data_IF_811938581645
#
_entry.id   IF_811938581645
#
_cell.length_a   1.000
_cell.length_b   1.000
_cell.length_c   1.000
_cell.angle_alpha   90.00
_cell.angle_beta   90.00
_cell.angle_gamma   90.00
#
_symmetry.space_group_name_H-M   'P 1'
#
loop_
_entity.id
_entity.type
_entity.pdbx_description
1 polymer ?
#
# COMPACT_ATOMS: atom_id res chain seq x y z
N UNK A 1 8.88 8.01 6.87
CA UNK A 1 9.14 6.44 6.96
C UNK A 1 8.47 6.04 5.53
N UNK A 2 8.82 5.34 4.85
CA UNK A 2 8.36 5.21 3.34
C UNK A 2 6.95 4.45 3.17
N UNK A 3 5.92 4.88 2.55
CA UNK A 3 4.66 4.74 2.69
C UNK A 3 4.19 4.50 0.99
N UNK A 4 3.77 2.88 1.15
CA UNK A 4 3.24 2.69 -0.13
C UNK A 4 1.72 2.76 0.03
N UNK A 5 0.67 2.77 -1.06
CA UNK A 5 -0.90 3.06 -1.16
C UNK A 5 -0.94 1.76 -2.10
N UNK A 6 -2.00 1.15 -1.61
CA UNK A 6 -2.76 0.51 -2.86
C UNK A 6 -4.21 0.83 -2.57
N UNK A 7 -5.13 1.23 -3.67
CA UNK A 7 -5.91 1.83 -3.51
C UNK A 7 -6.66 1.09 -5.03
N UNK A 8 -7.90 1.85 -5.67
CA UNK A 8 -9.13 1.45 -7.03
C UNK A 8 -9.71 2.68 -6.73
N UNK A 9 -9.87 2.92 -8.17
CA UNK A 9 -10.86 3.98 -8.51
C UNK A 9 -12.20 3.76 -8.69
N UNK A 10 -12.93 2.28 -8.27
CA UNK A 10 -13.93 2.16 -8.16
C UNK A 10 -14.57 1.75 -7.07
N UNK A 11 -15.71 1.63 -6.66
CA UNK A 11 -16.46 0.98 -5.53
C UNK A 11 -16.32 -0.10 -5.82
N UNK A 12 -16.45 -1.22 -4.67
CA UNK A 12 -16.72 -2.66 -4.78
C UNK A 12 -15.36 -3.48 -4.94
N UNK A 13 -15.69 -4.77 -5.30
CA UNK A 13 -14.15 -5.51 -4.47
C UNK A 13 -13.40 -5.98 -5.45
N UNK A 14 -12.45 -4.95 -5.46
CA UNK A 14 -11.61 -4.66 -7.33
C UNK A 14 -10.05 -5.75 -6.84
N UNK A 15 -10.31 -6.43 -5.58
CA UNK A 15 -9.26 -7.41 -4.96
C UNK A 15 -7.65 -6.82 -4.53
N UNK A 16 -8.15 -5.66 -3.93
CA UNK A 16 -7.30 -4.68 -3.36
C UNK A 16 -6.97 -5.75 -2.01
N UNK A 17 -7.46 -6.30 -1.68
CA UNK A 17 -6.35 -7.40 -0.28
C UNK A 17 -6.04 -7.67 -0.56
N UNK A 18 -6.23 -8.90 -1.87
CA UNK A 18 -5.04 -9.96 -1.91
C UNK A 18 -3.96 -8.98 -2.65
N UNK A 19 -3.98 -8.53 -3.42
CA UNK A 19 -2.81 -7.39 -3.68
C UNK A 19 -1.71 -6.67 -2.53
N UNK A 20 -2.44 -6.24 -1.12
CA UNK A 20 -1.79 -6.06 -0.23
C UNK A 20 -1.83 -7.06 0.62
N UNK A 21 -1.90 -8.37 0.84
CA UNK A 21 -1.18 -9.35 1.46
C UNK A 21 -0.28 -9.96 0.14
N UNK A 22 0.05 -10.02 -0.81
CA UNK A 22 1.13 -10.65 -1.50
C UNK A 22 2.09 -9.37 -1.35
N UNK A 23 1.69 -8.41 -1.36
CA UNK A 23 3.26 -7.18 -1.28
C UNK A 23 3.39 -7.12 0.06
N UNK A 24 2.71 -7.74 1.40
CA UNK A 24 3.47 -7.82 1.94
C UNK A 24 4.51 -8.87 2.63
N UNK A 25 3.60 -10.19 2.05
CA UNK A 25 4.93 -11.50 1.87
C UNK A 25 5.89 -11.14 1.37
N UNK A 26 5.93 -10.55 -0.01
CA UNK A 26 6.60 -10.39 -0.77
C UNK A 26 7.83 -9.07 0.27
N UNK A 27 8.14 -8.48 0.64
CA UNK A 27 8.58 -7.18 1.67
C UNK A 27 8.85 -7.70 2.66
N UNK A 28 8.11 -9.24 3.69
CA UNK A 28 8.82 -10.34 4.94
C UNK A 28 9.54 -10.94 3.94
N UNK A 29 9.38 -11.80 2.71
CA UNK A 29 10.53 -12.22 2.04
C UNK A 29 11.85 -12.17 1.72
N UNK A 30 11.92 -10.29 1.92
CA UNK A 30 12.93 -9.39 1.70
C UNK A 30 13.66 -9.20 3.06
N UNK A 31 13.18 -9.57 3.88
CA UNK A 31 13.26 -8.94 5.31
C UNK A 31 12.97 -7.86 5.49
N UNK A 32 12.11 -6.97 4.77
CA UNK A 32 11.49 -5.77 5.76
C UNK A 32 10.59 -5.84 6.52
N UNK A 33 10.83 -5.46 7.41
CA UNK A 33 9.83 -5.32 8.55
C UNK A 33 8.81 -3.98 7.76
N UNK A 34 7.81 -4.59 7.97
CA UNK A 34 6.33 -3.92 7.18
C UNK A 34 5.24 -3.72 8.14
N UNK A 35 4.43 -3.01 8.30
CA UNK A 35 2.94 -2.26 8.61
C UNK A 35 2.26 -2.39 7.80
N UNK A 36 0.50 -2.48 8.15
CA UNK A 36 0.04 -2.19 7.64
C UNK A 36 -0.97 -1.30 8.11
N UNK A 37 -1.49 0.03 7.16
CA UNK A 37 -2.66 0.77 8.31
C UNK A 37 -3.87 0.61 7.00
N UNK A 38 -4.85 0.65 7.65
CA UNK A 38 -6.56 0.51 7.24
C UNK A 38 -7.33 1.53 7.76
N UNK A 39 -8.19 1.65 7.01
CA UNK A 39 -9.33 2.89 8.02
C UNK A 39 -9.94 1.96 8.67
N UNK A 40 -10.42 0.58 8.74
CA UNK A 40 -11.39 -0.60 9.54
C UNK A 40 -12.34 -0.59 8.52
N UNK A 41 -13.11 -0.33 7.31
CA UNK A 41 -14.35 -0.41 6.79
C UNK A 41 -15.00 -1.53 7.74
N UNK A 42 -16.44 -0.83 7.58
CA UNK A 42 -17.23 -1.90 8.75
C UNK A 42 -17.11 -2.28 10.00
N UNK A 43 -15.59 -2.16 10.63
CA UNK A 43 -15.55 -2.11 12.00
C UNK A 43 -15.91 -1.09 12.74
N UNK A 44 -16.14 -1.63 13.78
CA UNK A 44 -16.56 -0.26 15.21
C UNK A 44 -15.47 -0.39 16.56
N UNK A 45 -14.33 0.09 16.24
CA UNK A 45 -13.65 -0.32 17.55
C UNK A 45 -14.38 1.03 18.67
N UNK A 46 -13.96 0.33 19.61
CA UNK A 46 -14.24 1.02 21.00
C UNK A 46 -13.31 2.56 21.37
N UNK A 47 -11.70 2.30 20.63
CA UNK A 47 -11.45 3.15 21.01
C UNK A 47 -9.97 3.13 19.95
N UNK A 48 -9.98 4.58 18.77
CA UNK A 48 -8.43 4.71 17.57
C UNK A 48 -7.48 5.19 18.85
N UNK A 49 -6.42 4.83 18.02
CA UNK A 49 -5.78 3.88 16.63
C UNK A 49 -5.77 2.45 17.30
N UNK A 50 -6.49 1.52 16.87
CA UNK A 50 -6.31 -0.01 17.28
C UNK A 50 -5.42 -0.33 16.63
N UNK A 51 -4.39 -0.90 17.23
CA UNK A 51 -3.36 -2.14 16.82
C UNK A 51 -4.31 -3.08 17.04
N UNK A 52 -3.71 -4.31 16.16
CA UNK A 52 -4.59 -5.45 15.75
C UNK A 52 -3.61 -6.50 16.74
N UNK A 53 -4.53 -7.53 17.56
CA UNK A 53 -3.69 -8.95 17.82
C UNK A 53 -4.41 -9.71 17.66
N UNK A 54 -4.01 -10.85 18.13
CA UNK A 54 -4.78 -11.71 17.66
C UNK A 54 -6.21 -12.19 18.07
N UNK A 55 -6.23 -11.25 19.22
CA UNK A 55 -8.34 -11.49 19.63
C UNK A 55 -8.85 -10.44 19.07
N UNK A 56 -8.28 -9.56 17.86
CA UNK A 56 -9.43 -8.89 17.85
C UNK A 56 -10.22 -8.80 16.52
N UNK A 57 -11.28 -9.37 16.95
CA UNK A 57 -12.18 -9.18 15.75
C UNK A 57 -12.85 -8.09 14.72
N UNK A 58 -13.51 -9.23 13.16
CA UNK A 58 -14.07 -8.39 12.03
C UNK A 58 -14.19 -7.24 12.66
N UNK A 59 -15.40 -7.16 14.03
CA UNK A 59 -16.54 -6.15 13.91
C UNK A 59 -16.32 -5.32 14.62
N UNK A 60 -14.92 -5.50 15.50
CA UNK A 60 -13.94 -4.15 15.66
C UNK A 60 -12.78 -3.51 15.03
N UNK A 61 -12.13 -4.32 14.43
CA UNK A 61 -10.96 -4.17 13.32
C UNK A 61 -11.52 -4.31 11.67
N UNK A 62 -12.78 -4.76 11.22
CA UNK A 62 -13.24 -4.94 9.88
C UNK A 62 -12.55 -6.18 9.32
N UNK A 63 -13.14 -6.66 8.04
CA UNK A 63 -13.04 -7.84 7.48
C UNK A 63 -11.47 -7.92 6.81
N UNK A 64 -11.34 -7.02 6.27
CA UNK A 64 -10.01 -6.79 5.80
C UNK A 64 -8.95 -6.75 6.44
N UNK A 65 -8.58 -5.92 7.17
CA UNK A 65 -7.40 -5.75 8.33
C UNK A 65 -7.45 -6.66 9.06
N UNK A 66 -8.07 -7.55 9.82
CA UNK A 66 -8.42 -8.98 10.25
C UNK A 66 -7.29 -9.43 9.12
N UNK A 67 -7.77 -10.07 8.24
CA UNK A 67 -7.32 -11.11 7.16
C UNK A 67 -6.24 -10.59 6.92
N UNK A 68 -5.64 -9.66 6.93
CA UNK A 68 -4.18 -9.12 6.42
C UNK A 68 -3.13 -9.70 7.55
N UNK A 69 -3.89 -9.24 8.82
CA UNK A 69 -2.92 -9.31 10.10
C UNK A 69 -2.92 -10.95 10.41
N UNK A 70 -4.22 -11.73 9.60
CA UNK A 70 -3.90 -13.12 10.31
C UNK A 70 -3.16 -13.82 8.87
N UNK A 71 -3.32 -13.78 7.85
CA UNK A 71 -2.39 -13.75 7.22
C UNK A 71 -0.94 -13.98 6.71
N UNK A 72 -0.79 -12.41 6.93
CA UNK A 72 0.79 -11.90 7.18
C UNK A 72 1.93 -12.17 7.87
N UNK A 73 0.47 -11.92 9.48
CA UNK A 73 1.23 -11.93 10.96
C UNK A 73 1.98 -10.42 10.74
N UNK A 74 2.00 -9.41 9.79
CA UNK A 74 2.32 -8.18 9.80
C UNK A 74 1.43 -6.84 11.03
N UNK A 75 2.32 -6.18 11.62
CA UNK A 75 1.70 -5.31 12.48
C UNK A 75 0.45 -4.27 11.83
N UNK A 76 -0.68 -4.47 12.06
CA UNK A 76 -2.05 -4.03 11.53
C UNK A 76 -2.45 -3.20 12.51
N UNK A 77 -2.98 -1.79 12.01
CA UNK A 77 -3.65 -0.78 12.82
C UNK A 77 -4.77 -0.10 11.88
N UNK A 78 -5.90 0.12 13.05
CA UNK A 78 -6.83 1.01 11.67
C UNK A 78 -6.79 2.02 12.85
N UNK A 79 -7.31 3.16 12.22
CA UNK A 79 -8.13 4.60 12.23
C UNK A 79 -8.72 4.94 11.57
N UNK A 80 -9.81 5.83 11.67
CA UNK A 80 -10.50 7.12 10.69
C UNK A 80 -9.27 7.86 9.61
N UNK A 81 -8.35 8.33 10.78
CA UNK A 81 -7.21 9.04 10.26
C UNK A 81 -6.18 8.01 10.12
N UNK A 82 -5.45 7.70 9.36
CA UNK A 82 -4.59 6.65 8.94
C UNK A 82 -3.01 7.39 9.29
N UNK A 83 -3.11 8.57 9.58
CA UNK A 83 -1.79 9.43 10.42
C UNK A 83 -1.46 8.78 11.66
N UNK A 84 -2.63 8.73 12.39
CA UNK A 84 -2.55 8.05 13.63
C UNK A 84 -2.36 6.41 14.13
N UNK A 85 -2.85 5.64 13.15
CA UNK A 85 -2.74 4.26 12.89
C UNK A 85 -1.50 4.47 12.96
N UNK A 86 -0.46 4.99 11.60
CA UNK A 86 0.97 4.61 11.32
C UNK A 86 1.84 5.23 12.39
N UNK A 87 1.40 6.01 13.35
CA UNK A 87 2.22 6.92 14.81
C UNK A 87 1.77 5.71 15.77
N UNK A 88 0.92 4.72 16.03
CA UNK A 88 0.14 3.91 16.62
C UNK A 88 1.54 2.60 16.41
N UNK A 89 1.66 2.23 15.10
CA UNK A 89 2.17 1.37 14.63
C UNK A 89 4.10 1.70 14.91
N UNK A 90 4.38 2.92 14.65
CA UNK A 90 5.75 3.44 15.35
C UNK A 90 6.00 3.40 16.72
N UNK A 91 4.84 3.82 17.19
CA UNK A 91 5.22 3.40 18.47
C UNK A 91 5.43 1.92 19.59
N UNK A 92 4.89 1.22 18.60
CA UNK A 92 5.12 -0.24 18.83
C UNK A 92 5.77 -1.49 18.39
N UNK A 93 5.97 -0.82 17.55
CA UNK A 93 7.21 -2.04 16.59
C UNK A 93 8.01 -1.06 15.62
N UNK A 94 9.43 -1.51 15.15
CA UNK A 94 10.43 -1.06 14.64
C UNK A 94 10.33 -1.41 13.13
N UNK A 95 9.79 -0.52 12.37
CA UNK A 95 9.12 -0.89 10.93
C UNK A 95 10.37 -0.18 10.03
N UNK A 96 10.21 -0.23 8.80
CA UNK A 96 10.97 0.04 7.48
C UNK A 96 10.24 0.34 6.76
N UNK A 97 8.54 0.11 6.71
CA UNK A 97 7.79 0.37 5.66
C UNK A 97 6.39 0.30 5.78
N UNK A 98 5.80 1.43 5.36
CA UNK A 98 3.94 1.28 6.00
C UNK A 98 3.25 0.72 4.30
N UNK A 99 2.13 -0.31 4.21
CA UNK A 99 1.33 -0.45 2.99
C UNK A 99 0.06 0.16 3.64
N UNK A 100 -0.79 0.98 2.86
CA UNK A 100 -2.35 1.67 3.60
C UNK A 100 -2.64 0.81 2.05
N UNK A 101 -4.18 0.24 2.97
CA UNK A 101 -5.00 -0.12 1.99
C UNK A 101 -5.77 0.93 1.39
N UNK A 102 -6.43 1.22 0.57
CA UNK A 102 -7.67 2.72 0.30
C UNK A 102 -7.29 3.92 0.54
N UNK A 103 -6.28 4.10 0.34
CA UNK A 103 -5.49 5.03 0.65
C UNK A 103 -5.68 6.72 -0.51
N UNK A 104 -5.95 6.54 -1.94
CA UNK A 104 -5.74 6.91 -3.10
C UNK A 104 -7.13 8.15 -2.87
N UNK A 105 -8.12 8.35 -1.95
CA UNK A 105 -8.80 9.58 -1.74
C UNK A 105 -8.12 10.80 -0.37
N UNK A 106 -7.04 10.35 0.38
CA UNK A 106 -6.95 10.23 1.30
C UNK A 106 -5.55 11.27 1.03
N UNK A 107 -5.36 11.97 -0.04
CA UNK A 107 -4.20 13.44 0.10
C UNK A 107 -3.00 13.95 1.22
N UNK A 108 -3.68 13.83 2.59
CA UNK A 108 -3.31 14.09 4.26
C UNK A 108 -2.06 13.56 4.15
N UNK A 109 -1.83 12.30 4.05
CA UNK A 109 -0.83 11.05 3.88
C UNK A 109 0.18 11.40 2.77
N UNK A 110 1.35 12.05 3.01
CA UNK A 110 2.28 11.77 2.24
C UNK A 110 3.00 10.08 2.11
N UNK A 111 2.61 10.07 1.03
CA UNK A 111 3.08 8.66 0.15
C UNK A 111 4.38 8.73 -0.85
N UNK A 112 4.67 7.70 -0.85
CA UNK A 112 6.29 7.50 -1.62
C UNK A 112 5.87 7.20 -3.11
N UNK A 113 4.98 5.80 -3.01
CA UNK A 113 4.14 5.52 -4.46
C UNK A 113 2.99 5.08 -4.14
N UNK A 114 2.07 4.69 -5.33
CA UNK A 114 1.10 4.44 -5.76
C UNK A 114 0.65 3.41 -6.63
N UNK A 115 0.07 2.48 -6.04
CA UNK A 115 -0.69 1.07 -6.59
C UNK A 115 -2.11 1.26 -6.94
N UNK A 116 -2.67 1.43 -8.41
CA UNK A 116 -4.40 0.69 -8.23
C UNK A 116 -4.24 -0.78 -8.83
N UNK A 117 -5.63 -1.28 -7.81
CA UNK A 117 -5.71 -2.28 -8.50
C UNK A 117 -7.15 -2.00 -8.77
N UNK A 118 -7.43 -2.70 -10.71
CA UNK A 118 -8.38 -2.57 -11.48
C UNK A 118 -9.17 -3.94 -11.61
N UNK A 119 -10.82 -4.29 -11.34
CA UNK A 119 -11.18 -5.32 -11.91
C UNK A 119 -11.20 -5.85 -13.36
N UNK A 120 -10.33 -6.91 -13.68
CA UNK A 120 -10.22 -6.71 -15.29
C UNK A 120 -11.14 -7.05 -16.03
N UNK A 121 -12.36 -7.85 -15.25
CA UNK A 121 -13.80 -8.05 -16.09
C UNK A 121 -14.60 -6.52 -16.30
N UNK A 122 -14.72 -6.50 -14.79
CA UNK A 122 -16.10 -4.61 -14.52
C UNK A 122 -15.22 -3.83 -14.97
N UNK A 123 -13.62 -3.68 -15.05
CA UNK A 123 -13.33 -2.52 -15.34
C UNK A 123 -13.33 -1.11 -14.51
N UNK A 124 -14.13 -0.25 -14.96
CA UNK A 124 -15.11 0.99 -14.85
C UNK A 124 -16.48 0.89 -14.42
N UNK A 125 -16.75 -0.33 -15.24
CA UNK A 125 -18.40 -0.80 -15.05
C UNK A 125 -19.24 0.66 -16.24
N UNK A 126 -19.75 1.11 -15.90
CA UNK A 126 -20.22 2.23 -16.85
C UNK A 126 -20.33 3.82 -17.06
N UNK A 127 -18.86 3.68 -16.52
CA UNK A 127 -18.03 4.75 -16.93
C UNK A 127 -18.46 6.15 -15.81
N UNK A 128 -19.57 6.03 -14.88
CA UNK A 128 -20.62 7.22 -14.36
C UNK A 128 -19.68 6.98 -13.19
N UNK A 129 -19.52 8.49 -12.35
CA UNK A 129 -19.61 8.49 -10.97
C UNK A 129 -20.36 7.90 -10.21
N UNK A 130 -20.01 7.90 -8.90
CA UNK A 130 -20.59 7.57 -7.67
C UNK A 130 -22.19 9.37 -7.66
N UNK A 131 -23.29 8.89 -7.14
CA UNK A 131 -24.09 7.94 -7.36
C UNK A 131 -24.64 6.87 -8.92
N UNK A 132 -24.32 7.38 -9.97
CA UNK A 132 -24.61 7.20 -11.06
C UNK A 132 -24.10 5.79 -11.63
N UNK A 133 -22.76 5.44 -10.94
CA UNK A 133 -21.84 4.54 -11.67
C UNK A 133 -21.03 3.91 -10.52
N UNK A 134 -20.04 3.23 -10.65
CA UNK A 134 -19.36 3.21 -9.75
C UNK A 134 -17.78 4.11 -9.38
N UNK A 135 -17.31 4.84 -10.41
CA UNK A 135 -16.19 5.49 -10.39
C UNK A 135 -16.55 6.66 -9.21
N UNK A 136 -15.12 6.63 -8.30
CA UNK A 136 -14.58 7.79 -7.28
C UNK A 136 -13.67 8.19 -7.55
N UNK A 137 -13.12 8.10 -9.25
CA UNK A 137 -12.14 8.98 -9.32
C UNK A 137 -11.82 8.73 -10.78
N UNK A 138 -11.49 10.19 -11.34
CA UNK A 138 -11.62 9.62 -12.92
C UNK A 138 -10.55 9.11 -13.50
N UNK A 139 -10.44 7.98 -14.39
CA UNK A 139 -9.70 7.17 -15.13
C UNK A 139 -8.20 7.54 -15.55
N UNK A 140 -7.92 8.69 -15.47
CA UNK A 140 -7.11 9.51 -16.16
C UNK A 140 -5.99 9.55 -14.82
N UNK A 141 -6.23 8.71 -13.80
CA UNK A 141 -5.50 8.87 -12.66
C UNK A 141 -4.39 7.87 -12.26
N UNK A 142 -5.12 7.08 -13.51
CA UNK A 142 -3.45 5.97 -13.64
C UNK A 142 -2.75 6.39 -14.53
N UNK A 143 -2.59 7.87 -14.89
CA UNK A 143 -1.37 8.22 -15.47
C UNK A 143 -0.57 8.63 -14.97
N UNK A 144 -1.06 8.64 -13.28
CA UNK A 144 -0.10 9.52 -12.14
C UNK A 144 0.40 8.31 -11.34
N UNK A 145 -0.29 7.51 -11.18
CA UNK A 145 0.29 5.96 -10.45
C UNK A 145 1.61 5.44 -11.03
N UNK A 146 2.17 5.06 -9.69
CA UNK A 146 3.28 4.13 -10.30
C UNK A 146 3.07 2.85 -10.92
N UNK A 147 1.73 1.94 -10.18
CA UNK A 147 1.37 0.73 -10.70
C UNK A 147 0.15 0.52 -11.38
N UNK A 148 -0.23 0.00 -11.98
CA UNK A 148 -1.75 -0.58 -12.53
C UNK A 148 -1.29 -2.02 -12.21
N UNK A 149 -2.45 -2.81 -11.35
CA UNK A 149 -2.67 -4.17 -11.02
C UNK A 149 -3.80 -4.54 -11.94
N UNK A 150 -4.19 -5.46 -13.09
CA UNK A 150 -5.25 -6.01 -13.32
C UNK A 150 -5.54 -7.06 -12.74
N UNK A 151 -6.99 -7.35 -11.96
CA UNK A 151 -7.33 -8.60 -11.30
C UNK A 151 -8.24 -9.13 -12.46
N UNK A 152 -8.02 -10.35 -12.87
CA UNK A 152 -8.87 -11.38 -13.56
C UNK A 152 -8.85 -10.49 -15.16
N UNK A 153 -9.71 -10.86 -16.26
CA UNK A 153 -9.76 -10.36 -17.49
C UNK A 153 -8.31 -10.27 -18.07
N UNK A 154 -8.66 -9.45 -19.19
CA UNK A 154 -7.49 -9.35 -20.04
C UNK A 154 -6.53 -7.89 -19.55
N UNK A 155 -5.21 -8.23 -19.02
CA UNK A 155 -4.90 -6.88 -18.70
C UNK A 155 -4.81 -5.99 -20.00
N UNK A 156 -4.63 -5.10 -20.17
CA UNK A 156 -3.85 -3.65 -21.36
C UNK A 156 -2.58 -3.45 -21.28
N UNK A 157 -2.00 -2.75 -22.29
CA UNK A 157 -0.76 -2.36 -22.84
C UNK A 157 -0.54 -1.48 -20.95
N UNK A 158 1.05 -1.78 -20.10
CA UNK A 158 1.33 -0.56 -19.66
C UNK A 158 0.65 -1.45 -17.42
N UNK A 159 -0.50 -2.73 -17.73
CA UNK A 159 -0.80 -3.21 -17.13
C UNK A 159 -0.19 -4.45 -16.54
N UNK A 160 -0.28 -4.69 -15.14
CA UNK A 160 0.14 -5.72 -14.51
C UNK A 160 -1.05 -6.92 -13.56
N UNK A 161 -1.05 -7.90 -15.07
CA UNK A 161 -2.05 -8.88 -14.97
C UNK A 161 -1.90 -9.56 -13.26
N UNK A 162 -3.17 -9.98 -12.87
CA UNK A 162 -2.91 -10.65 -11.90
C UNK A 162 -4.20 -11.75 -11.85
N UNK A 163 -3.97 -12.91 -11.51
CA UNK A 163 -5.45 -14.03 -10.80
C UNK A 163 -4.87 -14.48 -9.85
N UNK A 164 -6.15 -14.34 -9.39
CA UNK A 164 -6.83 -15.10 -7.75
C UNK A 164 -6.78 -16.42 -7.96
N UNK A 165 -5.81 -17.32 -7.33
CA UNK A 165 -5.99 -18.71 -7.31
C UNK A 165 -7.10 -19.19 -6.33
N UNK A 166 -8.05 -20.17 -6.65
CA UNK A 166 -8.81 -20.50 -5.29
C UNK A 166 -7.75 -20.82 -4.01
N UNK A 167 -8.02 -20.83 -3.02
CA UNK A 167 -6.97 -21.10 -1.82
C UNK A 167 -6.05 -19.35 -1.88
N UNK A 168 -6.59 -17.99 -2.52
CA UNK A 168 -6.53 -16.92 -1.86
C UNK A 168 -4.50 -16.65 -2.28
N UNK A 169 -4.10 -18.15 -3.13
CA UNK A 169 -3.04 -17.73 -3.77
C UNK A 169 -2.71 -16.87 -4.66
N UNK A 170 -2.16 -16.07 -4.43
CA UNK A 170 -1.89 -14.93 -6.04
C UNK A 170 -0.57 -15.07 -6.56
N UNK A 171 -0.97 -15.67 -7.78
CA UNK A 171 0.21 -15.69 -9.17
C UNK A 171 0.22 -13.88 -9.81
N UNK A 172 0.86 -13.68 -9.78
CA UNK A 172 1.28 -12.04 -10.54
C UNK A 172 2.48 -13.43 -11.23
N UNK A 173 1.85 -12.91 -12.56
CA UNK A 173 2.84 -13.77 -13.52
C UNK A 173 3.74 -12.29 -14.55
N UNK A 174 4.89 -12.29 -14.46
CA UNK A 174 5.76 -11.81 -15.08
C UNK A 174 6.56 -12.50 -16.42
N UNK A 175 6.62 -12.15 -17.34
CA UNK A 175 7.56 -12.29 -18.35
C UNK A 175 7.69 -11.48 -19.40
N UNK A 176 6.48 -10.76 -19.91
CA UNK A 176 6.75 -10.55 -21.50
C UNK A 176 5.98 -9.16 -21.81
N UNK A 177 5.18 -8.51 -21.01
CA UNK A 177 4.93 -6.79 -20.99
C UNK A 177 6.12 -6.24 -20.71
N UNK A 178 6.24 -5.63 -22.07
CA UNK A 178 7.54 -4.36 -21.77
C UNK A 178 7.32 -3.52 -21.04
N UNK A 179 7.82 -3.94 -19.78
CA UNK A 179 7.74 -2.89 -18.80
C UNK A 179 9.28 -2.28 -18.59
N UNK A 180 9.18 -1.50 -19.33
CA UNK A 180 10.17 -0.50 -19.08
C UNK A 180 10.24 0.34 -17.54
N UNK A 181 11.57 0.37 -17.06
CA UNK A 181 12.46 -0.26 -16.77
C UNK A 181 12.04 -1.37 -15.99
N UNK A 182 12.94 -2.82 -15.65
CA UNK A 182 12.53 -3.89 -15.54
C UNK A 182 12.02 -3.72 -13.81
N UNK A 183 11.30 -4.45 -13.40
CA UNK A 183 11.15 -4.98 -12.34
C UNK A 183 11.91 -5.05 -11.01
N UNK A 184 13.29 -5.49 -11.83
CA UNK A 184 14.27 -5.68 -10.78
C UNK A 184 14.90 -4.33 -10.39
N UNK A 185 14.65 -3.10 -10.69
CA UNK A 185 14.68 -1.68 -9.96
C UNK A 185 13.81 -1.06 -9.36
N UNK A 186 12.42 -1.59 -9.26
CA UNK A 186 11.57 -1.32 -8.16
C UNK A 186 11.35 -1.34 -6.75
N UNK A 187 12.55 -1.91 -5.96
CA UNK A 187 12.84 -1.75 -4.86
C UNK A 187 14.11 -1.38 -4.58
N UNK A 188 14.60 -0.86 -5.37
CA UNK A 188 16.03 -0.39 -5.08
C UNK A 188 15.76 0.90 -4.38
N UNK A 189 15.29 1.04 -3.07
CA UNK A 189 15.65 2.13 -1.65
C UNK A 189 17.15 2.20 -2.04
N UNK A 190 17.68 3.65 -2.08
CA UNK A 190 19.20 3.84 -2.13
C UNK A 190 19.45 2.96 -0.88
N UNK A 191 20.63 2.02 -0.76
CA UNK A 191 21.12 1.21 0.59
C UNK A 191 21.57 2.02 1.88
N UNK A 192 22.07 3.51 1.12
CA UNK A 192 22.43 4.58 2.57
C UNK A 192 20.88 5.01 3.21
N UNK A 193 19.61 4.73 2.42
CA UNK A 193 18.39 5.03 3.58
C UNK A 193 18.08 3.90 4.24
N UNK A 194 18.94 2.90 3.95
CA UNK A 194 17.94 1.43 5.23
C UNK A 194 19.31 1.17 5.74
N UNK A 195 19.98 2.13 6.06
CA UNK A 195 21.82 2.05 6.64
C UNK A 195 21.13 2.74 8.49
N UNK A 196 20.65 3.43 8.57
CA UNK A 196 20.77 4.57 9.76
C UNK A 196 19.19 3.77 10.90
N UNK A 197 19.67 2.47 11.43
CA UNK A 197 18.87 1.38 12.28
C UNK A 197 19.61 1.00 13.83
N UNK A 198 20.97 1.40 13.31
CA UNK A 198 21.92 0.55 14.16
C UNK A 198 22.54 1.49 14.73
N UNK A 199 22.63 2.30 15.60
CA UNK A 199 23.51 3.22 16.42
C UNK A 199 22.38 3.53 17.79
N UNK A 200 23.14 3.31 18.92
CA UNK A 200 22.80 3.86 19.87
C UNK A 200 22.94 5.57 20.35
N UNK A 201 22.27 6.20 20.85
CA UNK A 201 22.63 8.11 20.15
C UNK A 201 23.90 8.39 21.47
N UNK A 202 24.95 8.86 21.07
CA UNK A 202 25.79 9.36 21.72
C UNK A 202 25.55 10.93 21.45
N UNK A 203 24.93 11.58 22.84
CA UNK A 203 25.13 12.81 23.26
C UNK A 203 26.17 13.71 22.68
N UNK A 204 26.21 14.64 21.75
CA UNK A 204 26.73 16.27 21.41
C UNK A 204 26.13 16.66 20.62
N UNK A 205 26.15 18.17 20.71
CA UNK A 205 26.68 19.38 20.05
C UNK A 205 25.50 19.78 18.49
N UNK A 206 24.43 20.35 18.82
CA UNK A 206 24.04 21.77 18.42
C UNK A 206 24.37 21.96 16.51
N UNK A 207 23.71 22.71 16.42
CA UNK A 207 23.49 23.47 15.07
C UNK A 207 23.98 23.36 13.64
N UNK A 208 22.58 23.22 12.83
CA UNK A 208 22.78 24.15 11.77
C UNK A 208 21.95 23.93 10.68
N UNK A 209 20.99 24.97 10.02
CA UNK A 209 20.14 24.93 8.82
C UNK A 209 20.59 24.44 7.77
N UNK A 210 19.85 23.01 7.60
CA UNK A 210 20.41 22.84 6.26
C UNK A 210 18.66 22.84 5.17
N UNK A 211 18.81 23.46 3.78
CA UNK A 211 17.49 23.47 3.00
C UNK A 211 16.64 22.14 2.31
N UNK A 212 16.15 21.91 2.19
CA UNK A 212 14.97 20.87 2.36
C UNK A 212 15.91 20.42 0.63
N UNK A 213 16.26 18.92 -0.01
CA UNK A 213 17.08 18.70 -1.48
C UNK A 213 16.21 19.22 -2.48
N UNK A 214 16.41 19.44 -3.49
CA UNK A 214 16.48 19.55 -5.21
C UNK A 214 17.20 18.73 -5.60
N UNK A 215 16.30 17.87 -6.51
CA UNK A 215 16.98 16.66 -7.37
C UNK A 215 17.19 17.46 -8.97
N UNK A 216 18.54 17.39 -9.41
CA UNK A 216 19.48 17.70 -10.55
C UNK A 216 18.55 16.74 -11.28
N UNK A 217 18.17 17.43 -12.97
CA UNK A 217 17.94 16.18 -14.21
C UNK A 217 19.22 16.17 -14.46
N UNK A 218 20.05 14.84 -14.92
CA UNK A 218 20.82 14.67 -15.90
C UNK A 218 19.87 14.03 -17.00
N UNK A 219 20.06 15.10 -18.02
CA UNK A 219 19.60 15.02 -19.11
C UNK A 219 20.83 13.78 -19.70
N UNK A 220 20.82 13.19 -20.92
CA UNK A 220 21.68 13.00 -22.13
C UNK A 220 20.40 13.35 -23.18
#
# INVERSE_FOLDING_TARGET
MPVVVVGNLTAGGNGKTPVVIWLVEQLQQRGIRVGVVSRGYGGKAERYPLVLDDRTSTAQAGDEPVLIHQRTGAPVAVAPLRSDAVKALLSAHDLQMIVTDDGLQHYKLARDREIVVIDGVRRFGNGWWLPAGPMRERASRLQSVDAVIVNGGVARPGEIPMRLRRGWRLTCLPANVAMSPPLRTWWRWPASAIRRASSPPSKAAASSRSKPWRWRTIRR
#
